data_IF_662012367173
#
_entry.id   IF_662012367173
#
_cell.length_a   1.000
_cell.length_b   1.000
_cell.length_c   1.000
_cell.angle_alpha   90.00
_cell.angle_beta   90.00
_cell.angle_gamma   90.00
#
_symmetry.space_group_name_H-M   'P 1'
#
loop_
_entity.id
_entity.type
_entity.pdbx_description
1 polymer ?
#
# COMPACT_ATOMS: atom_id res chain seq x y z
N UNK A 1 -16.92 14.94 3.31
CA UNK A 1 -15.96 15.09 4.56
C UNK A 1 -15.01 16.05 4.42
N UNK A 2 -14.68 16.59 5.53
CA UNK A 2 -13.64 18.05 5.83
C UNK A 2 -12.22 16.88 5.44
N UNK A 3 -11.40 17.27 4.61
CA UNK A 3 -9.73 16.74 4.53
C UNK A 3 -9.22 17.26 5.97
N UNK A 4 -9.51 17.97 6.10
CA UNK A 4 -8.48 18.22 7.80
C UNK A 4 -9.35 18.09 8.95
N UNK A 5 -10.34 17.64 9.16
CA UNK A 5 -11.13 16.89 10.13
C UNK A 5 -10.21 15.27 10.52
N UNK A 6 -9.85 14.72 11.35
CA UNK A 6 -9.32 13.67 11.07
C UNK A 6 -10.03 12.33 11.37
N UNK A 7 -11.18 12.37 12.02
CA UNK A 7 -12.34 11.57 11.39
C UNK A 7 -12.20 10.92 10.34
N UNK A 8 -12.68 12.08 9.42
CA UNK A 8 -13.17 12.09 8.29
C UNK A 8 -12.10 11.55 6.97
N UNK A 9 -10.80 12.14 7.59
CA UNK A 9 -9.36 11.69 6.78
C UNK A 9 -9.44 10.44 7.11
N UNK A 10 -9.20 9.73 8.00
CA UNK A 10 -8.72 8.61 8.40
C UNK A 10 -9.72 7.59 7.78
N UNK A 11 -11.13 7.78 8.25
CA UNK A 11 -12.13 6.82 7.04
C UNK A 11 -11.98 6.89 5.70
N UNK A 12 -11.69 8.09 5.62
CA UNK A 12 -11.54 8.00 3.61
C UNK A 12 -10.34 6.82 3.53
N UNK A 13 -9.47 7.35 3.87
CA UNK A 13 -7.81 6.79 3.62
C UNK A 13 -8.06 4.78 4.14
N UNK A 14 -8.86 4.82 5.15
CA UNK A 14 -9.50 3.36 5.18
C UNK A 14 -10.23 2.62 4.18
N UNK A 15 -11.16 3.58 3.08
CA UNK A 15 -11.94 3.25 2.28
C UNK A 15 -11.19 3.27 0.97
N UNK A 16 -10.47 4.10 0.73
CA UNK A 16 -9.51 3.58 0.00
C UNK A 16 -7.98 2.69 -0.38
N UNK A 17 -8.01 1.89 1.16
CA UNK A 17 -6.83 1.20 1.16
C UNK A 17 -7.59 0.08 1.11
N UNK A 18 -8.93 -0.62 1.51
CA UNK A 18 -9.56 -1.38 0.86
C UNK A 18 -10.14 -1.49 -0.78
N UNK A 19 -10.13 -0.31 -1.56
CA UNK A 19 -9.87 0.13 -3.24
C UNK A 19 -8.79 -0.52 -3.34
N UNK A 20 -7.65 -0.22 -2.76
CA UNK A 20 -6.57 -0.84 -3.70
C UNK A 20 -5.96 -2.20 -3.26
N UNK A 21 -7.01 -2.72 -2.27
CA UNK A 21 -6.39 -4.11 -1.78
C UNK A 21 -7.48 -4.90 -3.03
N UNK A 22 -8.63 -4.54 -3.09
CA UNK A 22 -9.20 -5.36 -4.00
C UNK A 22 -8.98 -5.18 -5.51
N UNK A 23 -8.26 -4.03 -5.79
CA UNK A 23 -7.64 -3.99 -7.07
C UNK A 23 -6.00 -4.82 -7.01
N UNK A 24 -5.57 -4.68 -6.27
CA UNK A 24 -4.42 -5.54 -5.95
C UNK A 24 -4.09 -7.55 -5.95
N UNK A 25 -5.34 -7.51 -5.58
CA UNK A 25 -5.78 -9.08 -5.21
C UNK A 25 -6.32 -9.21 -6.77
N UNK A 26 -6.64 -8.61 -7.45
CA UNK A 26 -7.37 -9.10 -8.61
C UNK A 26 -5.76 -9.74 -9.72
N UNK A 27 -5.01 -8.74 -9.55
CA UNK A 27 -3.97 -8.61 -10.28
C UNK A 27 -2.92 -9.16 -9.41
N UNK A 28 -2.97 -9.88 -8.31
CA UNK A 28 -2.41 -11.19 -8.01
C UNK A 28 -2.81 -12.31 -8.02
N UNK A 29 -4.39 -13.05 -8.58
CA UNK A 29 -4.99 -14.05 -8.83
C UNK A 29 -5.10 -13.99 -9.90
N UNK A 30 -5.10 -13.03 -10.84
CA UNK A 30 -4.57 -13.38 -12.64
C UNK A 30 -2.75 -13.27 -12.76
N UNK A 31 -2.28 -13.02 -12.22
CA UNK A 31 -0.68 -13.24 -11.84
C UNK A 31 0.09 -12.06 -12.80
N UNK A 32 -0.60 -11.08 -12.99
CA UNK A 32 0.01 -9.80 -13.60
C UNK A 32 0.87 -8.91 -12.62
N UNK A 33 1.02 -9.09 -11.01
CA UNK A 33 1.91 -8.54 -10.00
C UNK A 33 2.05 -9.90 -9.03
N UNK A 34 3.30 -9.45 -8.47
CA UNK A 34 4.12 -10.53 -7.57
C UNK A 34 4.85 -9.92 -6.62
N UNK A 35 4.49 -9.94 -5.07
CA UNK A 35 5.44 -9.59 -4.16
C UNK A 35 6.24 -10.80 -3.96
N UNK A 36 7.39 -10.35 -3.78
CA UNK A 36 8.39 -11.42 -2.77
C UNK A 36 8.31 -11.59 -1.28
N UNK A 37 7.54 -10.49 -0.56
CA UNK A 37 7.16 -10.21 0.40
C UNK A 37 5.44 -10.31 0.79
N UNK A 38 4.70 -10.61 0.19
CA UNK A 38 3.67 -11.13 0.27
C UNK A 38 2.45 -9.15 0.14
N UNK A 39 1.21 -9.88 -0.23
CA UNK A 39 0.34 -8.58 -0.83
C UNK A 39 0.68 -7.47 -0.31
N UNK A 40 0.80 -7.43 0.99
CA UNK A 40 0.76 -5.96 1.90
C UNK A 40 1.45 -5.17 1.59
N UNK A 41 2.47 -5.35 0.52
CA UNK A 41 3.84 -4.33 0.41
C UNK A 41 2.77 -3.70 -0.85
N UNK A 42 2.67 -4.29 -1.80
CA UNK A 42 1.84 -4.10 -2.90
C UNK A 42 1.18 -3.02 -2.69
N UNK A 43 0.02 -3.23 -1.24
CA UNK A 43 -1.14 -2.36 -1.05
C UNK A 43 -0.23 -0.84 -0.86
N UNK A 44 0.50 -0.76 0.23
CA UNK A 44 1.17 0.08 0.46
C UNK A 44 2.20 1.18 -0.42
N UNK A 45 2.38 0.00 -1.40
CA UNK A 45 3.30 0.53 -2.61
C UNK A 45 2.44 1.39 -3.50
N UNK A 46 1.31 0.96 -4.05
CA UNK A 46 -0.20 1.29 -4.53
C UNK A 46 0.03 2.74 -3.96
N UNK A 47 -0.60 2.65 -2.39
CA UNK A 47 -0.77 3.99 -1.52
C UNK A 47 -0.17 5.37 -1.90
N UNK A 48 1.18 4.94 -1.85
CA UNK A 48 2.07 5.80 -1.96
C UNK A 48 2.51 6.39 -3.30
N UNK A 49 2.60 5.17 -4.38
CA UNK A 49 3.58 5.45 -5.67
C UNK A 49 2.05 5.28 -6.88
N UNK A 50 0.99 4.83 -6.53
CA UNK A 50 -0.28 4.69 -7.83
C UNK A 50 -0.11 3.34 -7.59
N UNK A 51 -1.30 2.84 -7.98
CA UNK A 51 -1.45 1.10 -8.21
C UNK A 51 -1.11 0.80 -9.44
N UNK A 52 -1.43 2.03 -10.48
CA UNK A 52 -0.55 2.16 -11.94
C UNK A 52 1.49 1.55 -12.18
N UNK A 53 1.64 2.28 -11.00
CA UNK A 53 3.09 1.73 -11.02
C UNK A 53 3.54 0.50 -10.61
N UNK A 54 2.61 0.10 -9.93
CA UNK A 54 2.83 -1.78 -9.44
C UNK A 54 2.30 -2.38 -10.38
N UNK A 55 1.28 -1.80 -11.00
CA UNK A 55 0.77 -2.26 -12.15
C UNK A 55 1.63 -3.09 -13.21
N UNK A 56 2.25 -1.57 -13.89
CA UNK A 56 3.07 -1.43 -14.84
C UNK A 56 4.50 -1.85 -14.52
N UNK A 57 5.07 -2.01 -13.37
CA UNK A 57 6.17 -3.16 -12.81
C UNK A 57 5.96 -4.47 -12.71
N UNK A 58 4.83 -5.14 -12.42
CA UNK A 58 4.27 -6.32 -12.27
C UNK A 58 4.45 -6.64 -10.76
N UNK A 59 5.35 -5.66 -9.78
CA UNK A 59 5.28 -5.41 -8.19
C UNK A 59 5.34 -4.76 -7.87
N UNK A 60 6.49 -4.45 -6.93
CA UNK A 60 6.76 -3.31 -5.88
C UNK A 60 7.90 -2.25 -7.24
N UNK A 61 7.07 -1.44 -7.40
CA UNK A 61 7.83 -0.47 -8.00
C UNK A 61 9.24 0.12 -7.75
N UNK A 62 10.19 0.28 -8.76
CA UNK A 62 11.44 0.55 -8.69
C UNK A 62 11.61 1.17 -10.34
N UNK A 63 11.37 2.12 -10.94
CA UNK A 63 11.71 2.21 -12.03
C UNK A 63 11.89 4.12 -11.98
N UNK A 64 11.82 4.33 -11.01
CA UNK A 64 11.99 5.67 -10.61
C UNK A 64 12.62 5.93 -9.00
N UNK A 65 13.74 6.99 -9.01
CA UNK A 65 14.41 7.29 -7.60
C UNK A 65 13.70 7.28 -6.24
N UNK A 66 12.61 8.14 -6.46
CA UNK A 66 11.25 8.02 -5.60
C UNK A 66 11.08 6.84 -4.72
N UNK A 67 10.99 5.91 -6.30
CA UNK A 67 9.86 4.97 -5.38
C UNK A 67 11.10 3.85 -4.55
N UNK A 68 12.41 3.95 -4.70
CA UNK A 68 13.78 3.49 -4.40
C UNK A 68 13.67 4.11 -2.84
N UNK A 69 13.44 5.55 -3.28
CA UNK A 69 13.84 6.02 -1.61
C UNK A 69 12.98 6.80 -0.64
N UNK A 70 11.86 6.54 -1.04
CA UNK A 70 10.83 7.08 -0.56
C UNK A 70 9.37 5.69 -0.65
N UNK A 71 9.19 5.25 -1.33
CA UNK A 71 8.00 4.15 -1.84
C UNK A 71 8.75 3.32 -1.00
N UNK A 72 9.46 2.32 -1.02
CA UNK A 72 10.21 1.50 -0.01
C UNK A 72 10.39 1.54 1.15
N UNK A 73 11.06 2.87 1.50
CA UNK A 73 10.99 3.02 3.25
C UNK A 73 9.57 3.18 3.85
N UNK A 74 8.93 3.76 2.99
CA UNK A 74 7.31 3.60 3.43
C UNK A 74 6.75 2.57 3.41
N UNK A 75 6.63 1.69 2.60
CA UNK A 75 5.98 0.54 2.91
C UNK A 75 6.82 -0.41 4.45
N UNK A 76 8.21 -0.50 4.21
CA UNK A 76 9.05 -1.01 5.14
C UNK A 76 8.64 -0.48 6.40
N UNK A 77 8.50 1.11 6.81
CA UNK A 77 8.41 1.48 8.20
C UNK A 77 6.95 1.12 8.72
N UNK A 78 5.79 0.95 7.95
CA UNK A 78 4.62 0.83 8.02
C UNK A 78 4.78 -0.47 8.56
N UNK A 79 4.91 -2.07 7.75
CA UNK A 79 5.15 -2.85 8.10
C UNK A 79 5.90 -3.66 9.61
N UNK A 80 6.85 -2.69 9.71
CA UNK A 80 7.50 -3.27 10.81
C UNK A 80 6.95 -2.70 12.34
N UNK A 81 6.10 -1.69 11.88
CA UNK A 81 5.61 -0.89 12.94
C UNK A 81 3.72 -1.57 12.98
N UNK A 82 3.65 -2.39 12.25
CA UNK A 82 2.41 -2.69 11.89
C UNK A 82 1.95 -3.89 13.38
N UNK A 83 2.83 -4.50 13.87
CA UNK A 83 2.67 -5.76 14.85
C UNK A 83 2.18 -5.05 16.01
N UNK A 84 3.17 -3.58 16.49
CA UNK A 84 3.09 -2.42 17.72
C UNK A 84 1.55 -2.50 17.69
N UNK A 85 0.63 -1.74 16.26
CA UNK A 85 -0.36 -1.31 16.62
C UNK A 85 -1.70 -2.26 16.82
N UNK A 86 -1.59 -3.80 15.76
CA UNK A 86 -2.34 -4.46 16.09
C UNK A 86 -2.61 -5.04 17.87
N UNK A 87 -1.30 -5.09 18.35
CA UNK A 87 -1.75 -5.45 19.42
C UNK A 87 -1.90 -4.71 21.13
N UNK A 88 -2.13 -3.27 20.38
CA UNK A 88 -3.06 -2.24 21.08
C UNK A 88 -4.44 -2.46 21.40
N UNK A 89 -5.15 -2.99 20.87
CA UNK A 89 -6.47 -3.29 20.67
C UNK A 89 -6.80 -4.69 21.01
N UNK A 90 -6.11 -5.63 21.71
CA UNK A 90 -6.51 -6.80 21.98
C UNK A 90 -6.13 -6.51 23.79
#
# INVERSE_FOLDING_TARGET
>A
GDRNKISDAVMAQGDYMCTIAKTIDAWLSDGSVKPPNGPTELYLAAYNAGEGAVQREGGFPTMYSDYITQTRPYADKIIANEAKYRAINK
#
